data_IF_216441915560
#
_entry.id   IF_216441915560
#
_cell.length_a   1.000
_cell.length_b   1.000
_cell.length_c   1.000
_cell.angle_alpha   90.00
_cell.angle_beta   90.00
_cell.angle_gamma   90.00
#
_symmetry.space_group_name_H-M   'P 1'
#
loop_
_entity.id
_entity.type
_entity.pdbx_description
1 polymer ?
#
# COMPACT_ATOMS: atom_id res chain seq x y z
N UNK A 1 -32.04 12.17 -51.05
CA UNK A 1 -31.40 12.88 -50.17
C UNK A 1 -31.22 12.37 -48.21
N UNK A 2 -32.52 11.72 -47.78
CA UNK A 2 -32.88 11.93 -46.60
C UNK A 2 -31.71 10.94 -45.96
N UNK A 3 -30.89 9.43 -46.29
CA UNK A 3 -30.36 8.47 -45.83
C UNK A 3 -28.82 8.92 -45.41
N UNK A 4 -28.10 10.38 -46.28
CA UNK A 4 -27.11 10.80 -45.91
C UNK A 4 -26.89 11.47 -44.83
N UNK A 5 -27.80 12.39 -44.65
CA UNK A 5 -28.32 13.19 -43.55
C UNK A 5 -28.38 12.94 -42.15
N UNK A 6 -28.98 11.58 -42.11
CA UNK A 6 -29.50 10.58 -41.36
C UNK A 6 -28.42 9.94 -41.09
N UNK A 7 -27.42 9.51 -41.98
CA UNK A 7 -26.44 9.24 -41.35
C UNK A 7 -24.97 9.90 -41.10
N UNK A 8 -24.82 11.10 -41.09
CA UNK A 8 -24.36 12.35 -40.68
C UNK A 8 -24.14 12.56 -39.41
N UNK A 9 -25.77 12.60 -39.00
CA UNK A 9 -26.24 12.81 -37.41
C UNK A 9 -25.90 11.56 -36.68
N UNK A 10 -26.22 10.49 -36.99
CA UNK A 10 -25.73 8.89 -36.33
C UNK A 10 -24.29 9.18 -36.11
N UNK A 11 -23.47 9.69 -36.65
CA UNK A 11 -22.03 9.94 -36.88
C UNK A 11 -21.90 11.21 -35.63
N UNK A 12 -22.01 12.09 -35.66
CA UNK A 12 -22.31 12.84 -34.83
C UNK A 12 -22.39 12.69 -33.06
N UNK A 13 -23.68 12.00 -33.33
CA UNK A 13 -24.50 11.62 -31.94
C UNK A 13 -23.40 10.70 -31.83
N UNK A 14 -22.75 9.54 -32.46
CA UNK A 14 -21.73 8.53 -31.58
C UNK A 14 -20.50 9.10 -31.37
N UNK A 15 -19.94 10.07 -32.29
CA UNK A 15 -18.54 10.58 -31.86
C UNK A 15 -18.59 11.65 -30.34
N UNK A 16 -20.00 11.97 -30.25
CA UNK A 16 -20.23 12.54 -29.08
C UNK A 16 -20.11 11.81 -27.96
N UNK A 17 -21.01 10.74 -28.22
CA UNK A 17 -21.63 9.53 -26.96
C UNK A 17 -19.64 9.23 -26.95
N UNK A 18 -19.19 8.89 -27.68
CA UNK A 18 -17.41 8.51 -27.86
C UNK A 18 -16.42 9.35 -26.86
N UNK A 19 -16.71 10.50 -27.51
CA UNK A 19 -15.56 11.53 -26.54
C UNK A 19 -16.33 11.88 -24.98
N UNK A 20 -17.87 11.81 -24.85
CA UNK A 20 -18.10 11.65 -23.26
C UNK A 20 -17.81 10.38 -22.36
N UNK A 21 -17.76 9.62 -22.86
CA UNK A 21 -16.88 8.09 -22.50
C UNK A 21 -15.78 8.62 -22.29
N UNK A 22 -14.87 8.82 -23.29
CA UNK A 22 -13.36 9.25 -22.68
C UNK A 22 -12.66 10.36 -22.06
N UNK A 23 -13.81 11.49 -22.15
CA UNK A 23 -13.68 12.30 -20.45
C UNK A 23 -13.96 12.02 -19.49
N UNK A 24 -14.87 10.95 -19.38
CA UNK A 24 -15.58 10.42 -18.27
C UNK A 24 -14.09 9.35 -17.75
N UNK A 25 -13.62 8.36 -18.52
CA UNK A 25 -12.69 7.96 -18.39
C UNK A 25 -11.35 8.89 -17.63
N UNK A 26 -11.06 9.58 -18.68
CA UNK A 26 -9.96 10.77 -18.20
C UNK A 26 -10.29 11.35 -16.61
N UNK A 27 -11.56 11.77 -16.46
CA UNK A 27 -11.68 11.93 -15.21
C UNK A 27 -11.80 11.27 -14.02
N UNK A 28 -12.59 9.86 -14.58
CA UNK A 28 -11.60 9.26 -13.46
C UNK A 28 -10.50 8.49 -13.09
N UNK A 29 -9.93 8.57 -14.00
CA UNK A 29 -8.06 8.85 -14.11
C UNK A 29 -7.85 9.47 -13.28
N UNK A 30 -8.02 10.38 -13.46
CA UNK A 30 -7.60 12.00 -12.84
C UNK A 30 -8.22 11.97 -11.44
N UNK A 31 -9.24 11.38 -10.95
CA UNK A 31 -9.79 11.37 -9.21
C UNK A 31 -9.37 10.25 -8.96
N UNK A 32 -8.86 9.25 -9.54
CA UNK A 32 -8.71 8.14 -8.70
C UNK A 32 -7.13 7.95 -7.62
N UNK A 33 -7.50 8.54 -6.77
CA UNK A 33 -6.18 8.90 -5.29
C UNK A 33 -5.30 7.98 -5.84
N UNK A 34 -3.88 8.19 -6.43
CA UNK A 34 -3.08 6.75 -6.40
C UNK A 34 -2.61 6.78 -4.68
N UNK A 35 -2.66 5.68 -4.43
CA UNK A 35 -2.37 5.25 -2.92
C UNK A 35 -0.52 5.75 -3.11
N UNK A 36 -0.27 6.64 -2.03
CA UNK A 36 1.13 6.70 -2.49
C UNK A 36 1.82 6.07 -1.34
N UNK A 37 2.66 5.11 -1.51
CA UNK A 37 3.08 4.52 -0.26
C UNK A 37 4.55 5.65 0.36
N UNK A 38 4.68 5.52 1.65
CA UNK A 38 5.09 6.37 2.54
C UNK A 38 6.80 5.44 2.62
N UNK A 39 8.01 5.79 1.52
CA UNK A 39 9.41 5.01 1.54
C UNK A 39 10.03 4.98 2.81
N UNK A 40 9.65 6.37 4.08
CA UNK A 40 10.21 6.06 5.24
C UNK A 40 9.42 5.34 6.08
N UNK A 41 8.42 4.95 6.17
CA UNK A 41 7.95 3.77 6.69
C UNK A 41 8.30 2.58 6.29
N UNK A 42 8.21 2.23 5.13
CA UNK A 42 8.79 0.85 4.19
C UNK A 42 10.52 0.40 4.91
N UNK A 43 11.34 1.98 4.60
CA UNK A 43 12.84 1.71 5.06
C UNK A 43 12.89 1.23 6.43
N UNK A 44 12.34 1.53 6.90
CA UNK A 44 12.44 1.60 8.60
C UNK A 44 11.51 0.31 9.13
N UNK A 45 10.93 -0.31 8.07
CA UNK A 45 10.14 -1.24 9.14
C UNK A 45 11.42 -2.70 9.11
N UNK A 46 11.32 -3.67 10.56
CA UNK A 46 12.36 -4.39 10.08
C UNK A 46 11.71 -5.80 9.01
N UNK A 47 10.38 -6.06 8.90
CA UNK A 47 9.31 -6.81 8.47
C UNK A 47 8.37 -6.56 7.44
N UNK A 48 8.40 -6.31 6.28
CA UNK A 48 6.95 -5.60 5.48
C UNK A 48 6.51 -7.31 4.83
N UNK A 49 5.24 -7.37 4.90
CA UNK A 49 4.65 -8.69 4.66
C UNK A 49 3.22 -8.03 3.53
N UNK A 50 2.75 -8.68 3.32
CA UNK A 50 1.30 -8.99 3.07
C UNK A 50 0.38 -9.93 3.43
N UNK A 51 -0.49 -9.14 4.57
CA UNK A 51 -1.31 -9.86 5.19
C UNK A 51 -2.88 -9.59 4.98
N UNK A 52 -3.39 -10.54 5.46
CA UNK A 52 -4.96 -10.65 5.65
C UNK A 52 -5.88 -10.41 7.23
N UNK A 53 -6.44 -9.99 7.56
CA UNK A 53 -7.09 -9.89 8.83
C UNK A 53 -7.40 -11.37 9.17
N UNK A 54 -7.29 -11.68 9.96
CA UNK A 54 -7.78 -13.39 10.69
C UNK A 54 -9.00 -12.72 11.22
N UNK A 55 -9.83 -13.29 10.66
CA UNK A 55 -11.26 -13.53 11.34
C UNK A 55 -11.18 -14.62 12.76
N UNK A 56 -10.45 -14.60 13.26
CA UNK A 56 -10.75 -15.12 14.72
C UNK A 56 -9.88 -14.73 15.40
N UNK A 57 -9.08 -13.68 15.46
CA UNK A 57 -8.18 -13.21 16.34
C UNK A 57 -8.07 -11.36 16.18
N UNK A 58 -8.36 -10.47 17.44
CA UNK A 58 -8.51 -9.41 17.31
C UNK A 58 -7.54 -8.42 16.29
N UNK A 59 -6.55 -9.00 17.07
CA UNK A 59 -4.92 -8.87 16.91
C UNK A 59 -3.82 -9.56 15.92
N UNK A 60 -4.67 -10.22 14.87
CA UNK A 60 -3.78 -11.24 14.48
C UNK A 60 -4.10 -10.86 12.93
N UNK A 61 -2.88 -11.40 11.94
CA UNK A 61 -2.59 -11.25 10.83
C UNK A 61 -2.27 -12.35 10.08
N UNK A 62 -2.99 -13.18 9.19
CA UNK A 62 -2.57 -13.70 8.51
C UNK A 62 -1.64 -13.58 7.45
N UNK A 63 -0.37 -13.89 7.34
CA UNK A 63 0.64 -14.10 6.15
C UNK A 63 0.50 -14.36 5.33
N UNK A 64 0.64 -13.62 4.10
CA UNK A 64 0.22 -14.43 2.47
C UNK A 64 1.37 -14.10 2.14
N UNK A 65 2.36 -13.26 1.95
CA UNK A 65 3.59 -12.57 1.43
C UNK A 65 4.28 -12.00 2.59
N UNK A 66 5.93 -12.36 2.22
CA UNK A 66 7.19 -11.52 2.66
C UNK A 66 7.67 -11.01 1.76
N UNK A 67 7.89 -9.57 1.70
CA UNK A 67 8.86 -8.66 1.03
C UNK A 67 10.26 -8.34 1.38
N UNK A 68 10.21 -8.27 2.62
CA UNK A 68 11.60 -7.93 3.24
C UNK A 68 11.27 -8.07 4.94
N UNK A 69 12.59 -9.10 4.93
CA UNK A 69 12.35 -9.66 6.55
C UNK A 69 13.73 -9.19 6.53
N UNK A 70 14.14 -8.39 7.60
CA UNK A 70 15.63 -7.92 8.40
C UNK A 70 15.82 -8.91 9.81
N UNK A 71 15.14 -9.56 9.77
CA UNK A 71 15.28 -10.75 10.89
C UNK A 71 15.80 -12.14 10.51
N UNK A 72 16.31 -12.64 11.50
CA UNK A 72 17.07 -13.57 10.89
C UNK A 72 16.15 -15.18 10.49
N UNK A 73 14.82 -14.92 10.99
CA UNK A 73 13.84 -15.76 10.66
C UNK A 73 12.57 -15.70 10.35
N UNK A 74 12.15 -16.22 9.19
CA UNK A 74 10.21 -15.84 8.80
C UNK A 74 9.63 -16.18 9.44
N UNK A 75 7.89 -15.30 9.39
CA UNK A 75 7.50 -15.95 10.22
C UNK A 75 7.01 -16.67 9.81
N UNK A 76 6.70 -18.14 10.42
CA UNK A 76 6.21 -19.59 10.18
C UNK A 76 4.65 -19.24 10.32
N UNK A 77 3.45 -18.38 10.52
CA UNK A 77 2.31 -18.29 10.47
C UNK A 77 1.67 -17.17 10.85
N UNK A 78 0.78 -17.00 11.74
CA UNK A 78 -0.16 -15.96 12.18
C UNK A 78 0.54 -14.98 13.32
N UNK A 79 0.46 -13.52 12.47
CA UNK A 79 1.14 -12.57 13.47
C UNK A 79 0.31 -11.93 14.61
N UNK A 80 1.00 -11.42 15.96
CA UNK A 80 -0.07 -10.70 16.72
C UNK A 80 0.50 -9.15 16.76
N UNK A 81 -0.38 -8.23 16.40
CA UNK A 81 0.01 -7.19 16.58
C UNK A 81 -0.92 -6.06 17.18
N UNK A 82 0.17 -5.68 17.88
CA UNK A 82 -0.86 -4.51 19.11
C UNK A 82 -1.21 -3.45 18.70
N UNK A 83 -1.17 -3.11 17.36
CA UNK A 83 -2.19 -1.84 17.41
C UNK A 83 -2.99 -1.86 15.75
N UNK A 84 -3.66 -2.71 15.39
CA UNK A 84 -4.75 -3.48 14.54
C UNK A 84 -5.62 -3.21 14.93
N UNK A 85 -6.20 -3.31 16.07
CA UNK A 85 -7.54 -2.79 16.37
C UNK A 85 -7.75 -1.58 16.12
N UNK A 86 -6.80 -0.16 16.13
CA UNK A 86 -6.67 1.02 16.19
C UNK A 86 -7.36 1.26 13.71
N UNK A 87 -7.01 0.19 13.57
CA UNK A 87 -7.28 0.19 12.21
C UNK A 87 -8.94 -0.77 11.34
N UNK A 88 -9.22 -1.64 12.63
CA UNK A 88 -10.01 -2.63 12.34
C UNK A 88 -11.46 -1.88 11.81
N UNK A 89 -11.66 -0.48 12.08
CA UNK A 89 -12.58 -0.39 11.38
C UNK A 89 -13.05 0.76 9.71
N UNK A 90 -11.88 0.46 9.25
CA UNK A 90 -11.55 0.97 7.99
C UNK A 90 -10.66 0.12 7.28
N UNK A 91 -10.82 -1.49 7.71
CA UNK A 91 -10.27 -2.65 7.33
C UNK A 91 -11.41 -3.47 6.56
N UNK A 92 -11.07 -3.86 5.55
CA UNK A 92 -12.22 -4.82 5.02
C UNK A 92 -11.16 -6.08 4.86
N UNK A 93 -12.52 -6.99 5.53
CA UNK A 93 -11.70 -8.32 5.96
C UNK A 93 -11.25 -9.54 5.06
N UNK A 94 -12.24 -9.04 3.94
CA UNK A 94 -11.60 -10.10 2.73
C UNK A 94 -10.52 -9.22 1.20
N UNK A 95 -9.81 -8.27 2.20
CA UNK A 95 -8.47 -7.51 1.48
C UNK A 95 -7.46 -7.68 1.88
N UNK A 96 -6.53 -7.84 0.98
CA UNK A 96 -4.57 -7.84 1.46
C UNK A 96 -4.48 -6.75 1.52
N UNK A 97 -3.60 -6.54 2.56
CA UNK A 97 -2.56 -5.39 2.59
C UNK A 97 -1.06 -5.32 2.79
N UNK A 98 -0.57 -4.25 2.51
CA UNK A 98 0.81 -4.13 2.70
C UNK A 98 1.20 -3.54 4.35
N UNK A 99 1.41 -4.31 4.79
CA UNK A 99 2.06 -4.22 6.62
C UNK A 99 3.28 -4.09 6.96
N UNK A 100 4.20 -3.20 6.94
CA UNK A 100 5.05 -2.60 7.49
C UNK A 100 5.00 -2.56 9.07
N UNK A 101 6.09 -3.97 9.97
CA UNK A 101 5.83 -4.30 11.07
C UNK A 101 7.52 -4.12 11.34
N UNK A 102 7.29 -3.75 12.75
CA UNK A 102 8.57 -3.48 13.98
C UNK A 102 8.36 -4.42 15.10
N UNK A 103 9.62 -5.09 15.37
CA UNK A 103 9.42 -5.82 16.65
C UNK A 103 9.51 -5.20 17.63
N UNK A 104 8.50 -5.58 18.37
CA UNK A 104 8.00 -4.98 20.33
C UNK A 104 9.15 -5.71 21.76
N UNK A 105 9.90 -6.94 21.02
CA UNK A 105 10.87 -7.49 21.95
C UNK A 105 9.87 -9.12 22.40
N UNK A 106 8.89 -9.05 22.82
CA UNK A 106 7.71 -10.11 23.60
C UNK A 106 7.74 -11.24 22.26
N UNK A 107 7.67 -11.25 20.77
CA UNK A 107 7.54 -11.77 19.71
C UNK A 107 6.58 -11.39 19.07
N UNK A 108 5.84 -9.61 19.66
CA UNK A 108 4.57 -8.82 19.07
C UNK A 108 5.51 -8.09 18.29
N UNK A 109 4.71 -7.51 17.29
CA UNK A 109 4.91 -6.67 15.93
C UNK A 109 3.78 -5.96 16.27
N UNK A 110 4.18 -4.42 15.39
CA UNK A 110 3.79 -3.03 15.85
C UNK A 110 3.64 -2.58 14.34
N UNK A 111 2.80 -2.50 13.99
CA UNK A 111 2.84 -1.13 12.52
C UNK A 111 3.08 0.55 12.90
N UNK A 112 4.36 0.32 12.00
CA UNK A 112 5.06 2.04 12.45
C UNK A 112 3.72 2.93 11.62
N UNK A 113 3.41 4.12 12.73
CA UNK A 113 2.56 5.25 12.34
C UNK A 113 3.35 6.43 11.65
N UNK A 114 2.74 7.37 11.45
CA UNK A 114 3.48 8.57 10.61
C UNK A 114 3.51 9.15 12.08
N UNK A 115 5.05 9.63 12.26
CA UNK A 115 5.52 10.28 13.43
C UNK A 115 4.84 11.40 13.34
N UNK A 116 3.92 11.99 13.89
CA UNK A 116 3.53 13.16 13.72
C UNK A 116 4.96 14.20 14.51
N UNK A 117 5.05 15.88 13.77
CA UNK A 117 5.98 16.40 13.67
C UNK A 117 6.32 16.95 15.15
N UNK A 118 5.18 16.55 15.81
CA UNK A 118 5.22 17.30 17.75
C UNK A 118 5.01 16.27 18.49
N UNK A 119 5.78 15.67 19.07
CA UNK A 119 5.75 14.95 20.55
C UNK A 119 4.46 15.21 21.52
N UNK A 120 3.70 16.05 21.02
CA UNK A 120 2.42 16.43 21.81
C UNK A 120 1.52 15.81 21.28
N UNK A 121 1.43 15.88 20.08
CA UNK A 121 0.04 15.12 19.35
C UNK A 121 -0.57 14.02 19.33
N UNK A 122 -0.16 13.17 20.82
CA UNK A 122 -0.94 12.13 20.99
C UNK A 122 -0.08 10.68 19.71
N UNK A 123 -0.37 9.61 20.20
CA UNK A 123 -0.08 8.23 19.49
C UNK A 123 0.06 7.96 18.29
N UNK A 124 1.32 7.90 17.69
CA UNK A 124 1.26 7.78 16.05
C UNK A 124 0.54 6.69 15.30
N UNK A 125 -0.44 7.48 14.74
CA UNK A 125 -1.89 6.78 14.21
C UNK A 125 -0.93 5.58 12.99
N UNK A 126 -1.47 3.91 13.39
CA UNK A 126 -0.82 3.02 11.85
C UNK A 126 -1.25 3.29 10.80
N UNK A 127 -0.17 3.42 9.84
CA UNK A 127 -1.02 3.50 8.23
C UNK A 127 -0.73 2.36 7.45
N UNK A 128 -1.58 1.28 7.06
CA UNK A 128 -1.16 0.31 6.04
C UNK A 128 -1.79 0.43 4.54
N UNK A 129 -1.28 -0.37 3.64
CA UNK A 129 -2.07 0.46 2.06
C UNK A 129 -2.50 -1.14 1.75
N UNK A 130 -3.86 -1.21 1.12
CA UNK A 130 -4.11 -1.68 0.23
C UNK A 130 -3.07 -2.70 -1.01
N UNK A 131 -2.70 -4.12 -0.40
CA UNK A 131 -2.02 -4.44 -1.34
C UNK A 131 -2.26 -5.04 -2.76
N UNK A 132 -2.84 -3.80 -3.81
CA UNK A 132 -2.78 -3.88 -5.37
C UNK A 132 -1.80 -3.79 -5.76
N UNK A 133 -1.90 -4.26 -7.33
CA UNK A 133 -0.30 -4.39 -8.19
C UNK A 133 0.43 -3.35 -8.35
N UNK A 134 -0.14 -2.06 -8.03
CA UNK A 134 0.59 -0.61 -8.37
C UNK A 134 1.19 -0.41 -6.73
N UNK A 135 1.25 -0.51 -6.01
CA UNK A 135 1.07 -0.26 -4.52
C UNK A 135 2.25 -1.74 -3.81
N UNK A 136 2.23 -2.86 -4.83
CA UNK A 136 3.48 -3.98 -5.04
C UNK A 136 4.73 -3.62 -5.75
N UNK A 137 4.38 -3.02 -6.50
CA UNK A 137 5.22 -2.75 -7.38
C UNK A 137 6.38 -1.25 -7.13
N UNK A 138 5.50 0.12 -6.23
CA UNK A 138 6.06 1.02 -5.40
C UNK A 138 6.68 -0.05 -4.94
N UNK A 139 6.32 -0.26 -3.96
CA UNK A 139 6.80 -0.98 -2.53
C UNK A 139 8.05 -1.83 -2.96
N UNK A 140 8.29 -2.50 -3.84
CA UNK A 140 9.20 -3.50 -4.56
C UNK A 140 10.55 -1.86 -5.14
N UNK A 141 9.89 -1.15 -5.40
CA UNK A 141 11.05 -0.31 -5.87
C UNK A 141 11.85 0.40 -4.80
N UNK A 142 10.84 1.16 -3.78
CA UNK A 142 11.26 1.60 -2.68
C UNK A 142 12.53 0.88 -1.45
N UNK A 143 11.94 -0.70 -1.92
CA UNK A 143 12.68 -1.64 -1.40
C UNK A 143 14.10 -2.05 -1.75
N UNK A 144 14.32 -1.81 -3.01
CA UNK A 144 15.18 -1.90 -4.14
C UNK A 144 16.29 -0.93 -4.74
N UNK A 145 15.73 0.41 -4.11
CA UNK A 145 16.12 1.97 -3.84
C UNK A 145 17.18 1.60 -2.79
N UNK A 146 16.69 1.35 -1.28
CA UNK A 146 16.84 1.53 0.09
C UNK A 146 18.23 0.71 0.12
N UNK A 147 17.74 -0.46 -0.48
CA UNK A 147 19.13 -1.70 -0.10
C UNK A 147 20.20 -0.85 -1.47
N UNK A 148 20.20 -0.56 -2.49
CA UNK A 148 21.18 -0.40 -3.33
C UNK A 148 22.11 1.17 -2.52
N UNK A 149 21.04 2.11 -1.83
CA UNK A 149 21.70 2.91 -0.96
C UNK A 149 22.60 2.22 0.27
N UNK A 150 22.19 1.85 1.12
CA UNK A 150 22.54 0.45 2.19
C UNK A 150 23.94 0.37 1.79
N UNK A 151 24.11 -0.47 0.42
CA UNK A 151 25.29 -1.26 -0.35
C UNK A 151 26.46 0.33 -0.42
N UNK A 152 26.03 0.98 -0.77
CA UNK A 152 26.94 2.46 -1.43
C UNK A 152 27.53 3.11 -0.13
N UNK A 153 26.88 3.10 0.97
CA UNK A 153 26.97 3.80 2.85
C UNK A 153 28.26 3.09 3.11
N UNK A 154 27.75 1.67 3.14
CA UNK A 154 29.06 0.48 3.85
C UNK A 154 30.14 0.73 3.32
N UNK A 155 30.80 0.97 1.47
CA UNK A 155 31.66 1.22 0.87
C UNK A 155 32.48 2.48 1.62
N UNK A 156 31.72 3.41 2.01
CA UNK A 156 32.13 4.87 1.67
C UNK A 156 32.85 4.83 3.54
N UNK A 157 32.21 4.25 4.43
CA UNK A 157 32.80 4.30 6.09
C UNK A 157 34.09 3.33 6.19
N UNK A 158 34.82 2.17 4.87
CA UNK A 158 35.90 0.97 4.68
C UNK A 158 36.70 1.65 4.29
N UNK A 159 37.10 3.19 4.31
CA UNK A 159 38.16 3.57 3.73
C UNK A 159 38.75 4.24 5.10
#
# INVERSE_FOLDING_TARGET
>A
MLAKDRRRIVLIVSAAAVSWWVALGLMAALTANPVVLNPAQFSQARLVIEGRLSGERAETIDVLRVFACNTIKEPDGPLSVVNLDQLRTTLEADRSYLVPLNPTGKGTWKILGLKTLSPRDGPSRPIIYPADDVTREQLEEILRRSRKRNRQSVMVTAR
#
